data_IF_594409992658
#
_entry.id   IF_594409992658
#
_cell.length_a   1.000
_cell.length_b   1.000
_cell.length_c   1.000
_cell.angle_alpha   90.00
_cell.angle_beta   90.00
_cell.angle_gamma   90.00
#
_symmetry.space_group_name_H-M   'P 1'
#
loop_
_entity.id
_entity.type
_entity.pdbx_description
1 polymer ?
#
# COMPACT_ATOMS: atom_id res chain seq x y z
N UNK A 1 -17.30 -12.55 1.43
CA UNK A 1 -18.40 -13.69 1.18
C UNK A 1 -19.64 -12.51 1.63
N UNK A 2 -19.69 -12.48 2.77
CA UNK A 2 -21.11 -11.90 3.65
C UNK A 2 -21.53 -10.32 3.13
N UNK A 3 -21.00 -9.65 2.21
CA UNK A 3 -21.36 -8.54 1.61
C UNK A 3 -22.50 -8.88 0.34
N UNK A 4 -21.70 -9.99 -0.41
CA UNK A 4 -22.61 -10.62 -1.52
C UNK A 4 -23.81 -10.88 -1.54
N UNK A 5 -24.15 -11.73 -0.14
CA UNK A 5 -24.79 -12.11 0.39
C UNK A 5 -25.94 -11.50 0.68
N UNK A 6 -25.52 -10.34 1.53
CA UNK A 6 -26.77 -9.43 1.74
C UNK A 6 -26.72 -8.66 0.58
N UNK A 7 -26.44 -8.44 -0.47
CA UNK A 7 -26.82 -7.61 -1.97
C UNK A 7 -27.95 -9.00 -2.33
N UNK A 8 -27.28 -9.87 -2.41
CA UNK A 8 -28.51 -11.10 -3.05
C UNK A 8 -29.95 -11.02 -2.13
N UNK A 9 -29.50 -11.17 -0.93
CA UNK A 9 -30.76 -10.83 0.13
C UNK A 9 -32.01 -10.00 0.23
N UNK A 10 -30.97 -8.48 -0.55
CA UNK A 10 -31.60 -6.91 -0.77
C UNK A 10 -32.29 -7.39 -1.63
N UNK A 11 -31.99 -7.74 -2.96
CA UNK A 11 -32.83 -7.74 -4.33
C UNK A 11 -33.46 -8.54 -4.24
N UNK A 12 -33.87 -9.99 -3.84
CA UNK A 12 -34.64 -10.97 -3.37
C UNK A 12 -35.55 -10.27 -2.52
N UNK A 13 -35.19 -9.67 -1.62
CA UNK A 13 -36.42 -9.12 -0.89
C UNK A 13 -37.04 -7.74 -1.07
N UNK A 14 -36.36 -7.25 -2.17
CA UNK A 14 -36.79 -6.47 -3.02
C UNK A 14 -37.82 -6.37 -4.01
N UNK A 15 -37.93 -7.26 -4.49
CA UNK A 15 -38.40 -8.26 -5.34
C UNK A 15 -39.85 -8.58 -4.81
N UNK A 16 -39.58 -9.50 -3.44
CA UNK A 16 -40.80 -9.72 -2.62
C UNK A 16 -41.57 -8.59 -1.98
N UNK A 17 -41.16 -7.24 -1.61
CA UNK A 17 -42.04 -6.50 -1.43
C UNK A 17 -42.58 -5.71 -2.15
N UNK A 18 -41.83 -5.60 -3.83
CA UNK A 18 -42.68 -5.16 -5.09
C UNK A 18 -44.04 -5.88 -5.09
N UNK A 19 -44.11 -7.51 -4.77
CA UNK A 19 -45.09 -7.87 -5.68
C UNK A 19 -46.52 -7.92 -4.37
N UNK A 20 -45.99 -8.09 -2.89
CA UNK A 20 -46.70 -7.57 -1.92
C UNK A 20 -47.33 -6.20 -1.73
N UNK A 21 -46.37 -5.08 -1.80
CA UNK A 21 -47.08 -3.83 -2.03
C UNK A 21 -48.27 -3.96 -3.45
N UNK A 22 -48.08 -4.61 -4.60
CA UNK A 22 -48.77 -4.71 -5.46
C UNK A 22 -50.58 -4.75 -5.12
N UNK A 23 -50.09 -6.15 -4.34
CA UNK A 23 -50.90 -6.77 -3.52
C UNK A 23 -51.84 -6.22 -2.25
N UNK A 24 -51.32 -5.45 -1.67
CA UNK A 24 -51.66 -4.45 -0.96
C UNK A 24 -52.14 -2.83 -1.45
N UNK A 25 -51.65 -2.58 -2.17
CA UNK A 25 -52.68 -1.50 -3.05
C UNK A 25 -53.67 -1.89 -4.04
N UNK A 26 -54.01 -3.00 -4.09
CA UNK A 26 -55.31 -4.28 -4.92
C UNK A 26 -56.17 -4.00 -3.94
N UNK A 27 -55.50 -4.64 -2.55
CA UNK A 27 -56.84 -4.82 -1.71
C UNK A 27 -57.30 -3.20 -1.27
N UNK A 28 -56.40 -2.20 -0.78
CA UNK A 28 -56.86 -0.97 -0.59
C UNK A 28 -58.31 -1.20 -1.85
N UNK A 29 -57.92 -0.87 -3.25
CA UNK A 29 -59.13 -0.26 -4.08
C UNK A 29 -60.12 -0.98 -4.08
N UNK A 30 -60.14 -2.46 -3.33
CA UNK A 30 -61.26 -3.36 -2.87
C UNK A 30 -62.42 -2.54 -1.91
N UNK A 31 -61.09 -2.12 -0.50
CA UNK A 31 -61.94 -1.39 0.41
C UNK A 31 -62.77 -0.35 0.28
N UNK A 32 -61.97 0.76 -0.91
CA UNK A 32 -62.61 1.43 -0.95
C UNK A 32 -63.72 1.23 -2.08
N UNK A 33 -63.66 0.60 -2.84
CA UNK A 33 -65.21 -0.16 -3.91
C UNK A 33 -65.95 -0.04 -2.45
N UNK A 34 -65.76 -0.98 -1.49
CA UNK A 34 -66.87 -1.75 -0.64
C UNK A 34 -67.26 -0.81 0.21
N UNK A 35 -66.41 -0.02 1.04
CA UNK A 35 -66.64 1.05 1.86
C UNK A 35 -66.77 2.35 1.91
N UNK A 36 -66.74 3.22 0.64
CA UNK A 36 -66.48 4.21 -0.18
C UNK A 36 -65.05 4.53 0.52
N UNK A 37 -65.55 6.25 0.47
CA UNK A 37 -64.68 7.47 1.48
C UNK A 37 -64.28 6.82 2.99
N UNK A 38 -63.21 5.82 3.42
CA UNK A 38 -63.07 5.84 4.67
C UNK A 38 -61.42 6.48 5.19
N UNK A 39 -61.21 7.68 4.60
CA UNK A 39 -59.81 7.91 4.65
C UNK A 39 -59.57 8.95 6.13
N UNK A 40 -60.74 9.94 6.01
CA UNK A 40 -60.81 10.43 7.10
C UNK A 40 -60.59 9.58 8.57
N UNK A 41 -61.83 8.94 8.53
CA UNK A 41 -62.51 7.99 9.74
C UNK A 41 -61.18 7.38 10.25
N UNK A 42 -60.03 6.67 9.12
CA UNK A 42 -58.36 6.00 9.32
C UNK A 42 -57.93 7.38 10.34
N UNK A 43 -57.56 8.61 9.37
CA UNK A 43 -56.67 9.73 10.53
C UNK A 43 -57.22 10.27 11.59
N UNK A 44 -58.44 10.26 11.65
CA UNK A 44 -59.14 10.42 12.97
C UNK A 44 -58.58 9.34 14.30
N UNK A 45 -58.68 7.86 13.75
CA UNK A 45 -58.52 7.14 14.47
C UNK A 45 -57.37 6.45 14.95
N UNK A 46 -55.97 7.33 14.81
CA UNK A 46 -54.78 7.18 15.03
C UNK A 46 -54.23 8.09 15.98
N UNK A 47 -54.01 7.35 17.06
CA UNK A 47 -53.39 7.72 18.13
C UNK A 47 -52.35 7.66 18.83
N UNK A 48 -51.63 6.05 18.94
CA UNK A 48 -50.45 6.01 19.21
C UNK A 48 -49.94 4.83 17.86
N UNK A 49 -48.78 4.63 17.62
CA UNK A 49 -48.39 3.53 16.77
C UNK A 49 -48.37 2.12 16.98
N UNK A 50 -49.30 1.33 16.71
CA UNK A 50 -49.02 0.04 16.53
C UNK A 50 -47.90 -0.54 16.41
N UNK A 51 -47.20 -1.24 15.71
CA UNK A 51 -45.92 -1.10 15.34
C UNK A 51 -45.47 -0.18 15.68
N UNK A 52 -43.98 -0.56 16.76
CA UNK A 52 -43.20 0.27 16.73
C UNK A 52 -41.51 -0.40 15.91
N UNK A 53 -40.16 0.11 15.94
CA UNK A 53 -39.32 -0.53 15.50
C UNK A 53 -38.00 -0.33 16.36
N UNK A 54 -37.86 -1.09 17.19
CA UNK A 54 -36.63 -0.98 17.53
C UNK A 54 -35.11 -1.07 16.88
N UNK A 55 -34.00 -0.73 17.15
CA UNK A 55 -32.58 -0.55 16.91
C UNK A 55 -31.36 -1.60 17.43
N UNK A 56 -31.18 -2.86 16.94
CA UNK A 56 -30.26 -3.48 17.82
C UNK A 56 -29.05 -3.30 16.96
N UNK A 57 -27.62 -3.30 17.64
CA UNK A 57 -26.66 -3.38 16.67
C UNK A 57 -25.77 -4.83 16.81
N UNK A 58 -25.69 -5.06 15.67
CA UNK A 58 -25.11 -6.60 15.00
C UNK A 58 -23.51 -6.23 15.19
N UNK A 59 -22.39 -6.91 15.25
CA UNK A 59 -21.11 -6.69 14.84
C UNK A 59 -20.42 -7.69 14.07
N UNK A 60 -20.07 -6.77 12.93
CA UNK A 60 -19.66 -8.45 11.60
C UNK A 60 -18.32 -8.10 11.18
N UNK A 61 -17.07 -8.84 11.53
CA UNK A 61 -15.80 -8.36 11.40
C UNK A 61 -15.33 -7.51 11.72
N UNK A 62 -15.55 -6.58 12.52
CA UNK A 62 -15.58 -5.38 13.57
C UNK A 62 -15.98 -3.56 13.84
N UNK A 63 -17.15 -4.11 12.34
CA UNK A 63 -18.09 -3.18 11.78
C UNK A 63 -19.25 -3.10 12.56
N UNK A 64 -19.83 -2.32 13.21
CA UNK A 64 -21.00 -2.22 13.64
C UNK A 64 -21.98 -1.49 12.71
N UNK A 65 -23.16 -2.65 12.80
CA UNK A 65 -23.95 -2.62 11.94
C UNK A 65 -25.45 -2.46 12.79
N UNK A 66 -26.47 -1.48 12.16
CA UNK A 66 -27.98 -1.24 12.95
C UNK A 66 -28.78 -1.97 12.24
N UNK A 67 -29.41 -3.25 12.74
CA UNK A 67 -30.04 -3.58 12.63
C UNK A 67 -31.64 -3.21 13.35
N UNK A 68 -32.73 -3.00 12.53
CA UNK A 68 -34.30 -2.95 12.64
C UNK A 68 -35.00 -4.57 13.14
N UNK A 69 -35.70 -4.44 14.25
CA UNK A 69 -36.49 -5.63 14.89
C UNK A 69 -37.79 -4.92 14.90
N UNK A 70 -38.77 -4.91 14.53
CA UNK A 70 -40.32 -4.84 14.73
C UNK A 70 -40.49 -5.38 16.08
N UNK A 71 -41.50 -4.24 16.84
CA UNK A 71 -41.95 -4.47 18.05
C UNK A 71 -43.42 -4.30 17.98
N UNK A 72 -44.43 -5.19 18.63
CA UNK A 72 -45.96 -4.80 18.08
C UNK A 72 -46.20 -4.39 19.74
N UNK A 73 -46.88 -2.88 19.67
CA UNK A 73 -46.74 -2.37 21.40
C UNK A 73 -48.13 -2.36 22.24
N UNK A 74 -48.98 -2.30 20.93
CA UNK A 74 -50.71 -2.39 21.44
C UNK A 74 -51.32 -2.96 20.36
N UNK A 75 -52.26 -4.01 20.77
CA UNK A 75 -53.31 -4.46 19.67
C UNK A 75 -54.69 -3.38 20.44
N UNK A 76 -54.84 -2.32 20.17
CA UNK A 76 -55.73 -1.09 19.70
C UNK A 76 -56.61 -1.68 18.89
N UNK A 77 -58.00 -2.14 19.13
CA UNK A 77 -58.82 -2.73 18.36
C UNK A 77 -59.74 -1.34 17.59
N UNK A 78 -59.25 -0.66 16.68
CA UNK A 78 -59.79 0.04 15.81
C UNK A 78 -60.69 -0.79 15.12
N UNK A 79 -61.39 -1.78 15.51
CA UNK A 79 -62.39 -2.36 15.46
C UNK A 79 -63.81 -1.72 14.83
N UNK A 80 -63.98 -0.37 15.09
CA UNK A 80 -65.51 -0.16 14.61
C UNK A 80 -64.72 0.68 13.06
N UNK A 81 -64.08 1.00 12.71
CA UNK A 81 -63.66 0.78 10.74
C UNK A 81 -64.47 -0.09 10.30
N UNK A 82 -65.59 0.66 9.23
CA UNK A 82 -65.95 -0.66 8.17
C UNK A 82 -67.32 -1.11 8.58
N UNK A 83 -67.84 -0.56 10.23
CA UNK A 83 -69.48 -0.84 10.94
C UNK A 83 -70.54 -1.29 9.57
N UNK A 84 -70.39 0.35 9.32
CA UNK A 84 -71.73 0.58 8.10
C UNK A 84 -71.16 -0.21 7.00
N UNK A 85 -70.82 -1.14 7.07
CA UNK A 85 -70.40 -1.99 5.43
C UNK A 85 -68.69 -1.92 5.05
N UNK A 86 -68.79 -2.98 4.72
CA UNK A 86 -66.99 -3.55 3.89
C UNK A 86 -66.23 -3.77 4.34
N UNK A 87 -66.25 -4.07 6.38
CA UNK A 87 -65.30 -4.36 7.06
C UNK A 87 -64.69 -5.34 6.92
N UNK A 88 -65.09 -6.58 6.60
CA UNK A 88 -64.17 -7.58 5.87
C UNK A 88 -63.28 -7.38 5.07
N UNK A 89 -63.35 -6.11 4.24
CA UNK A 89 -62.14 -5.74 2.82
C UNK A 89 -61.37 -4.72 3.54
N UNK A 90 -61.72 -3.99 4.74
CA UNK A 90 -60.75 -2.86 5.23
C UNK A 90 -59.68 -3.81 6.06
N UNK A 91 -60.60 -4.82 7.01
CA UNK A 91 -59.52 -5.80 7.74
C UNK A 91 -58.75 -6.61 6.86
N UNK A 92 -58.94 -7.39 6.32
CA UNK A 92 -58.03 -7.78 4.91
C UNK A 92 -57.22 -6.79 4.59
N UNK A 93 -57.71 -5.14 3.96
CA UNK A 93 -56.33 -4.67 3.78
C UNK A 93 -55.50 -4.39 4.76
N UNK A 94 -55.84 -4.04 5.95
CA UNK A 94 -55.08 -4.30 7.12
C UNK A 94 -54.29 -5.10 7.09
N UNK A 95 -54.42 -6.29 7.25
CA UNK A 95 -53.25 -7.51 7.22
C UNK A 95 -52.51 -7.72 6.16
N UNK A 96 -52.55 -7.11 4.91
CA UNK A 96 -51.95 -6.77 4.20
C UNK A 96 -51.13 -5.87 3.65
N UNK A 97 -51.31 -5.05 4.50
CA UNK A 97 -50.39 -3.90 4.73
C UNK A 97 -49.66 -3.74 6.40
N UNK A 98 -50.33 -4.98 6.58
CA UNK A 98 -49.29 -5.04 8.00
C UNK A 98 -48.16 -5.69 7.41
N UNK A 99 -48.10 -7.33 7.10
CA UNK A 99 -47.10 -7.93 5.98
C UNK A 99 -46.42 -7.36 5.28
N UNK A 100 -46.97 -6.29 4.66
CA UNK A 100 -46.04 -5.36 3.42
C UNK A 100 -44.92 -4.55 4.44
N UNK A 101 -45.59 -3.95 5.60
CA UNK A 101 -44.37 -3.05 6.51
C UNK A 101 -43.81 -4.33 7.40
N UNK A 102 -44.10 -5.21 7.58
CA UNK A 102 -42.77 -6.25 7.95
C UNK A 102 -41.56 -6.55 7.00
N UNK A 103 -42.15 -6.40 5.77
CA UNK A 103 -41.32 -6.03 4.54
C UNK A 103 -40.26 -5.25 4.63
N UNK A 104 -41.00 -4.81 4.82
CA UNK A 104 -40.34 -2.76 4.74
C UNK A 104 -39.02 -3.08 5.72
N UNK A 105 -39.48 -2.94 7.01
CA UNK A 105 -38.87 -2.84 8.52
C UNK A 105 -37.39 -3.79 8.00
N UNK A 106 -37.61 -5.13 7.54
CA UNK A 106 -36.50 -6.09 7.00
C UNK A 106 -35.90 -5.42 5.73
N UNK A 107 -36.31 -5.04 4.35
CA UNK A 107 -35.65 -4.05 3.55
C UNK A 107 -34.57 -3.22 4.29
N UNK A 108 -35.39 -2.15 4.86
CA UNK A 108 -34.63 -0.97 5.47
C UNK A 108 -33.41 -1.45 6.29
N UNK A 109 -33.37 -2.63 7.44
CA UNK A 109 -32.68 -3.02 7.83
C UNK A 109 -31.61 -3.65 7.00
N UNK A 110 -31.85 -3.97 6.12
CA UNK A 110 -30.66 -4.57 5.19
C UNK A 110 -29.85 -3.88 4.45
N UNK A 111 -30.28 -2.60 4.10
CA UNK A 111 -29.69 -1.73 3.65
C UNK A 111 -29.23 -0.78 4.40
N UNK A 112 -29.73 -0.60 5.33
CA UNK A 112 -28.91 0.60 6.12
C UNK A 112 -27.99 -0.39 6.42
N UNK A 113 -27.67 -1.44 6.81
CA UNK A 113 -26.58 -2.32 6.95
C UNK A 113 -25.41 -2.20 6.02
N UNK A 114 -26.35 -2.11 5.01
CA UNK A 114 -25.01 -2.58 3.89
C UNK A 114 -24.27 -1.31 3.54
N UNK A 115 -25.26 0.21 3.76
CA UNK A 115 -24.72 1.11 3.31
C UNK A 115 -23.24 1.42 4.33
N UNK A 116 -23.68 1.50 5.89
CA UNK A 116 -22.48 0.88 6.36
C UNK A 116 -21.42 0.16 6.89
N UNK A 117 -21.82 -0.88 5.81
CA UNK A 117 -20.50 -1.79 5.69
C UNK A 117 -19.96 -1.29 4.40
N UNK A 118 -20.34 -0.45 3.41
CA UNK A 118 -20.17 -0.08 1.67
C UNK A 118 -19.05 0.46 2.68
N UNK A 119 -19.01 1.48 3.40
CA UNK A 119 -18.24 2.91 3.72
C UNK A 119 -17.10 2.24 4.38
N UNK A 120 -17.67 0.81 5.30
CA UNK A 120 -15.96 0.63 6.00
C UNK A 120 -15.39 -0.10 5.62
N UNK A 121 -15.94 -0.97 4.31
CA UNK A 121 -15.09 -1.59 3.22
C UNK A 121 -14.36 -0.67 2.27
N UNK A 122 -14.84 0.26 1.74
CA UNK A 122 -14.09 1.62 1.14
C UNK A 122 -12.83 2.06 1.77
N UNK A 123 -13.43 2.80 3.27
CA UNK A 123 -11.94 3.04 3.73
C UNK A 123 -11.14 1.91 4.11
N UNK A 124 -11.45 0.96 4.45
CA UNK A 124 -10.45 -0.36 4.71
C UNK A 124 -9.43 -0.48 3.22
N UNK A 125 -9.94 -1.03 1.92
CA UNK A 125 -9.86 -1.01 0.56
C UNK A 125 -8.82 0.31 0.28
N UNK A 126 -9.27 1.46 0.58
CA UNK A 126 -7.91 2.94 0.72
C UNK A 126 -6.80 2.68 1.99
N UNK A 127 -7.05 2.16 2.85
CA UNK A 127 -5.95 1.82 3.66
C UNK A 127 -4.88 0.89 2.85
N UNK A 128 -5.34 -0.20 2.54
CA UNK A 128 -4.86 -1.20 1.98
C UNK A 128 -3.79 -0.59 0.48
N UNK A 129 -4.60 0.11 0.05
CA UNK A 129 -3.94 0.71 -1.10
C UNK A 129 -2.60 1.36 -0.76
N UNK A 130 -2.72 2.27 0.46
CA UNK A 130 -1.97 3.20 0.81
C UNK A 130 -0.62 2.64 1.52
N UNK A 131 -1.21 1.53 1.69
CA UNK A 131 0.00 0.53 2.54
C UNK A 131 1.07 -0.20 1.33
N UNK A 132 0.45 -0.50 0.40
CA UNK A 132 1.05 -0.91 -0.67
C UNK A 132 1.94 0.11 -1.63
N UNK A 133 1.32 0.79 -1.64
CA UNK A 133 1.24 1.69 -2.79
C UNK A 133 2.44 2.91 -2.20
N UNK A 134 2.18 3.22 -0.86
CA UNK A 134 3.35 4.63 -0.56
C UNK A 134 3.68 3.64 0.94
N UNK A 135 3.20 3.65 1.60
CA UNK A 135 3.95 3.12 3.01
C UNK A 135 4.53 2.14 2.94
N UNK A 136 4.78 0.83 2.44
CA UNK A 136 5.68 0.13 2.26
C UNK A 136 7.03 0.42 1.31
N UNK A 137 6.36 1.00 0.66
CA UNK A 137 7.83 1.38 -0.51
C UNK A 137 8.88 2.43 0.23
N UNK A 138 7.91 3.81 0.82
CA UNK A 138 8.66 4.81 1.54
C UNK A 138 9.60 4.25 2.33
N UNK A 139 8.85 3.29 3.27
CA UNK A 139 10.02 2.08 4.65
C UNK A 139 11.20 1.49 3.86
N UNK A 140 10.73 0.65 2.81
CA UNK A 140 11.85 -0.01 1.59
C UNK A 140 13.18 0.89 1.05
N UNK A 141 12.62 2.39 1.23
CA UNK A 141 13.83 3.37 0.36
C UNK A 141 14.13 3.92 2.27
N UNK A 142 13.81 3.87 2.73
CA UNK A 142 14.34 4.45 4.40
C UNK A 142 15.62 3.59 4.39
N UNK A 143 15.02 2.24 4.62
CA UNK A 143 15.67 0.79 5.03
C UNK A 143 17.37 1.01 4.01
N UNK A 144 17.09 1.30 2.89
CA UNK A 144 18.02 0.70 1.55
C UNK A 144 19.10 2.19 1.90
N UNK A 145 18.59 3.42 2.30
CA UNK A 145 19.48 4.27 2.60
C UNK A 145 20.26 4.01 3.73
N UNK A 146 19.42 3.77 5.02
CA UNK A 146 20.29 3.97 5.86
C UNK A 146 21.17 2.74 5.92
N UNK A 147 21.15 1.75 5.41
CA UNK A 147 21.92 0.56 4.74
C UNK A 147 23.43 1.21 4.09
N UNK A 148 23.13 2.18 2.89
CA UNK A 148 23.96 2.70 2.59
C UNK A 148 24.65 3.26 2.70
N UNK A 149 24.50 4.41 3.88
CA UNK A 149 24.81 5.04 4.64
C UNK A 149 25.86 4.37 5.99
N UNK A 150 24.74 3.21 6.32
CA UNK A 150 26.37 2.23 6.95
C UNK A 150 27.23 1.35 6.39
N UNK A 151 26.90 1.13 4.96
CA UNK A 151 28.15 0.32 3.85
C UNK A 151 29.24 1.51 3.81
N UNK A 152 28.66 2.96 3.29
CA UNK A 152 30.03 3.87 3.44
C UNK A 152 30.51 4.03 4.39
N UNK A 153 29.93 4.29 5.59
CA UNK A 153 30.69 4.20 6.97
C UNK A 153 31.74 3.48 6.99
N UNK A 154 31.76 2.22 7.24
CA UNK A 154 32.05 1.18 6.88
C UNK A 154 33.48 1.01 6.49
N UNK A 155 33.03 1.41 4.65
CA UNK A 155 34.07 1.85 3.60
C UNK A 155 35.24 2.91 4.57
N UNK A 156 34.34 3.86 4.86
CA UNK A 156 35.24 4.68 5.31
C UNK A 156 36.42 4.78 6.18
N UNK A 157 36.08 3.39 6.97
CA UNK A 157 36.65 3.37 8.39
C UNK A 157 37.99 1.89 7.90
N UNK A 158 37.47 1.42 7.04
CA UNK A 158 38.12 0.28 6.70
C UNK A 158 39.68 0.86 5.65
N UNK A 159 39.31 2.07 4.88
CA UNK A 159 40.63 3.16 3.90
C UNK A 159 41.20 3.70 5.37
N UNK A 160 40.41 3.72 5.97
CA UNK A 160 41.03 4.67 7.43
C UNK A 160 42.30 3.96 8.04
N UNK A 161 41.72 2.66 8.22
CA UNK A 161 42.79 1.19 9.21
C UNK A 161 43.57 1.01 8.33
N UNK A 162 43.54 0.65 6.94
CA UNK A 162 44.35 0.51 5.73
C UNK A 162 45.48 1.58 5.61
N UNK A 163 45.36 2.53 5.44
CA UNK A 163 46.40 3.10 5.55
C UNK A 163 47.21 3.67 6.92
N UNK A 164 46.65 3.51 7.89
CA UNK A 164 47.83 3.27 9.18
C UNK A 164 48.33 2.01 8.99
N UNK A 165 47.62 1.03 8.41
CA UNK A 165 48.55 -0.46 8.74
C UNK A 165 49.77 0.01 7.36
N UNK A 166 49.23 0.53 6.37
CA UNK A 166 50.59 0.70 5.62
C UNK A 166 51.51 1.90 5.99
N UNK A 167 51.24 2.94 6.40
CA UNK A 167 52.44 3.48 6.94
C UNK A 167 52.88 2.46 8.03
N UNK A 168 52.28 2.20 9.44
CA UNK A 168 53.28 1.49 9.98
C UNK A 168 54.14 0.65 9.39
N UNK A 169 53.78 -0.40 8.20
CA UNK A 169 54.62 -1.33 7.41
C UNK A 169 56.00 -0.28 6.53
N UNK A 170 55.14 0.86 6.05
CA UNK A 170 56.35 1.89 5.15
C UNK A 170 57.88 2.10 6.64
N UNK A 171 56.74 2.55 7.96
CA UNK A 171 57.77 2.94 8.60
C UNK A 171 58.80 1.54 9.47
N UNK A 172 57.93 0.35 9.51
CA UNK A 172 58.69 -0.91 9.39
C UNK A 172 59.73 -0.94 8.72
N UNK A 173 59.78 -1.09 7.68
CA UNK A 173 60.48 -1.15 6.40
C UNK A 173 61.54 0.15 6.20
N UNK A 174 61.29 1.21 6.63
CA UNK A 174 62.32 2.18 6.83
C UNK A 174 63.33 2.26 7.91
N UNK A 175 62.88 1.68 8.91
CA UNK A 175 63.39 0.80 9.91
C UNK A 175 64.81 -0.36 9.69
N UNK A 176 63.86 -0.78 9.41
CA UNK A 176 64.77 -2.18 8.69
C UNK A 176 65.97 -1.70 7.79
N UNK A 177 65.51 -1.04 7.08
CA UNK A 177 66.76 -0.22 5.43
C UNK A 177 67.87 0.38 6.65
N UNK A 178 67.48 1.18 7.82
CA UNK A 178 67.96 1.98 8.45
C UNK A 178 69.12 1.04 9.13
N UNK A 179 68.73 0.11 9.80
CA UNK A 179 69.56 -1.07 10.65
C UNK A 179 70.11 -2.00 9.23
N UNK A 180 69.85 -2.39 8.17
CA UNK A 180 70.93 -2.43 7.36
C UNK A 180 72.05 -1.87 7.16
N UNK A 181 71.61 -0.42 6.95
CA UNK A 181 73.02 0.20 6.58
C UNK A 181 73.76 0.79 7.68
N UNK A 182 73.19 0.52 8.46
CA UNK A 182 74.25 0.43 9.84
C UNK A 182 74.98 -1.03 10.53
N UNK A 183 74.49 -2.00 9.55
CA UNK A 183 74.95 -3.38 9.88
C UNK A 183 76.12 -3.83 8.61
N UNK A 184 76.45 -2.78 8.19
CA UNK A 184 77.54 -3.11 6.83
C UNK A 184 78.92 -2.60 7.38
N UNK A 185 79.83 -3.56 8.13
CA UNK A 185 81.34 -3.62 7.93
C UNK A 185 81.89 -2.66 7.35
N UNK A 186 82.89 -1.31 7.45
CA UNK A 186 83.33 -0.73 6.71
C UNK A 186 83.86 -1.15 5.07
N UNK A 187 84.22 -2.71 5.00
CA UNK A 187 84.62 -2.76 3.95
C UNK A 187 83.36 -3.47 3.12
N UNK A 188 82.78 -3.56 3.42
CA UNK A 188 81.25 -3.76 2.32
C UNK A 188 80.62 -2.45 1.87
N UNK A 189 80.85 -1.50 2.27
CA UNK A 189 80.25 0.08 2.08
C UNK A 189 80.90 0.39 0.58
N UNK A 190 82.26 0.02 0.80
CA UNK A 190 82.97 0.12 -0.59
C UNK A 190 82.82 -0.38 -2.05
N UNK A 191 82.09 -1.87 -1.66
CA UNK A 191 81.73 -2.51 -2.32
C UNK A 191 80.58 -1.69 -2.99
N UNK A 192 79.83 -1.48 -2.56
CA UNK A 192 78.40 -1.16 -2.96
C UNK A 192 78.44 -0.07 -3.91
N UNK A 193 79.10 1.24 -3.76
CA UNK A 193 79.66 2.32 -3.82
C UNK A 193 80.44 2.22 -5.21
N UNK A 194 81.11 1.00 -5.85
CA UNK A 194 81.72 0.76 -6.79
C UNK A 194 80.50 0.54 -7.81
N UNK A 195 80.04 -0.68 -7.17
CA UNK A 195 78.69 -0.97 -8.06
C UNK A 195 77.46 -0.44 -8.64
N UNK A 196 77.20 0.49 -7.61
CA UNK A 196 76.11 1.63 -8.38
C UNK A 196 76.81 2.70 -9.23
N UNK A 197 78.06 2.50 -9.62
CA UNK A 197 79.00 3.26 -10.51
C UNK A 197 79.16 2.38 -11.78
N UNK A 198 79.20 0.70 -11.65
CA UNK A 198 79.05 -0.13 -12.84
C UNK A 198 78.01 -0.37 -13.03
N UNK A 199 76.79 -0.84 -12.48
CA UNK A 199 75.81 -0.52 -12.73
C UNK A 199 74.45 0.38 -14.07
N UNK A 200 75.26 1.45 -13.48
CA UNK A 200 74.92 3.14 -14.04
C UNK A 200 75.67 3.37 -15.86
N UNK A 201 76.48 2.14 -16.08
CA UNK A 201 76.97 2.19 -17.44
C UNK A 201 76.57 1.13 -18.03
N UNK A 202 75.71 -0.02 -17.23
CA UNK A 202 75.13 -1.01 -18.34
C UNK A 202 73.96 -1.03 -18.34
N UNK A 203 72.76 -0.21 -17.86
CA UNK A 203 71.57 0.14 -17.98
C UNK A 203 71.04 0.95 -19.03
N UNK A 204 71.93 2.07 -19.27
CA UNK A 204 71.55 2.79 -20.42
C UNK A 204 71.54 2.44 -21.89
N UNK A 205 72.41 1.07 -22.17
CA UNK A 205 72.55 0.48 -23.45
C UNK A 205 71.80 -0.53 -23.80
N UNK A 206 70.95 -0.59 -22.52
CA UNK A 206 69.98 -1.87 -22.72
C UNK A 206 68.62 -1.14 -23.04
N UNK A 207 68.13 -0.37 -22.71
CA UNK A 207 66.88 0.34 -22.37
C UNK A 207 66.48 0.58 -24.00
N UNK A 208 67.28 0.50 -24.83
CA UNK A 208 67.39 0.44 -26.54
C UNK A 208 66.60 -0.55 -27.29
N UNK A 209 66.50 -1.52 -26.44
CA UNK A 209 66.19 -3.16 -27.32
C UNK A 209 65.17 -4.25 -26.75
N UNK A 210 64.03 -3.73 -25.77
CA UNK A 210 63.43 -4.65 -25.47
C UNK A 210 61.83 -3.65 -25.53
N UNK A 211 62.18 -3.14 -26.12
CA UNK A 211 60.43 -3.55 -27.09
C UNK A 211 60.39 -4.69 -27.86
N UNK A 212 59.33 -5.83 -27.57
CA UNK A 212 59.36 -6.85 -28.03
C UNK A 212 58.86 -7.83 -27.52
N UNK A 213 57.37 -8.22 -27.12
CA UNK A 213 56.89 -9.19 -27.29
C UNK A 213 56.05 -9.81 -25.80
N UNK A 214 55.10 -10.13 -25.79
CA UNK A 214 54.05 -11.08 -25.07
C UNK A 214 54.33 -12.47 -24.67
N UNK A 215 53.80 -13.19 -23.30
CA UNK A 215 52.39 -13.13 -22.91
C UNK A 215 52.34 -13.82 -21.23
N UNK A 216 50.88 -13.17 -21.00
CA UNK A 216 50.05 -14.02 -20.44
C UNK A 216 50.49 -14.65 -19.03
N UNK A 217 50.00 -14.07 -17.50
CA UNK A 217 49.15 -14.70 -16.78
C UNK A 217 49.17 -13.51 -15.25
N UNK A 218 48.27 -12.85 -15.27
CA UNK A 218 47.71 -12.21 -14.01
C UNK A 218 46.04 -11.95 -13.77
N UNK A 219 45.70 -12.01 -13.20
CA UNK A 219 44.18 -12.68 -13.32
C UNK A 219 43.13 -10.92 -12.34
N UNK A 220 44.04 -9.99 -12.56
CA UNK A 220 43.19 -8.49 -12.01
C UNK A 220 43.64 -7.34 -12.62
N UNK A 221 43.32 -7.42 -14.24
CA UNK A 221 43.94 -6.44 -15.17
C UNK A 221 42.28 -5.43 -15.73
N UNK A 222 41.08 -6.70 -15.56
CA UNK A 222 39.98 -5.35 -15.67
C UNK A 222 39.29 -4.54 -15.18
N UNK A 223 39.75 -3.51 -14.82
CA UNK A 223 39.00 -2.37 -14.20
C UNK A 223 39.83 -0.80 -14.49
N UNK A 224 41.02 -1.09 -15.36
CA UNK A 224 41.41 0.18 -15.11
C UNK A 224 41.79 0.84 -16.83
N UNK A 225 40.77 -0.13 -17.64
CA UNK A 225 40.58 0.48 -19.17
C UNK A 225 39.79 1.18 -19.63
N UNK A 226 38.86 1.96 -18.40
CA UNK A 226 37.41 2.51 -19.05
C UNK A 226 38.12 4.54 -19.15
N UNK A 227 38.95 4.64 -18.47
CA UNK A 227 39.09 6.04 -18.78
C UNK A 227 39.67 6.76 -19.04
N UNK A 228 40.59 5.77 -20.56
CA UNK A 228 41.34 6.75 -21.41
C UNK A 228 40.43 6.88 -23.06
N UNK A 229 39.61 6.32 -23.08
CA UNK A 229 38.43 6.46 -24.20
C UNK A 229 37.76 7.98 -23.99
N UNK A 230 37.82 8.60 -23.13
CA UNK A 230 37.01 9.79 -23.33
C UNK A 230 37.44 10.70 -23.50
N UNK A 231 38.51 11.03 -23.56
CA UNK A 231 39.28 12.39 -23.84
C UNK A 231 39.65 12.39 -25.63
N UNK A 232 39.74 11.56 -26.74
CA UNK A 232 39.92 11.64 -28.35
C UNK A 232 39.04 12.45 -29.33
N UNK A 233 38.00 12.68 -28.75
CA UNK A 233 37.35 13.38 -29.40
C UNK A 233 37.07 14.40 -29.33
N UNK A 234 37.47 15.85 -29.44
CA UNK A 234 37.43 17.05 -29.36
C UNK A 234 38.34 17.85 -30.73
N UNK A 235 37.79 17.98 -31.61
CA UNK A 235 38.71 18.90 -32.20
C UNK A 235 37.98 20.68 -32.62
N UNK A 236 38.60 22.08 -32.27
CA UNK A 236 37.84 22.71 -32.14
C UNK A 236 37.44 23.41 -33.81
N UNK A 237 36.11 23.14 -33.75
CA UNK A 237 35.26 23.87 -34.78
C UNK A 237 35.01 25.18 -34.11
N UNK A 238 35.63 26.08 -34.92
CA UNK A 238 35.32 28.06 -35.13
C UNK A 238 34.12 27.61 -35.68
N UNK A 239 33.03 28.32 -34.57
CA UNK A 239 31.86 29.79 -35.53
C UNK A 239 30.85 29.84 -34.78
N UNK A 240 30.78 30.49 -33.78
CA UNK A 240 29.90 31.98 -33.21
C UNK A 240 29.20 32.16 -34.38
N UNK A 241 27.64 31.81 -34.94
CA UNK A 241 26.87 32.29 -34.93
C UNK A 241 26.00 32.49 -34.26
N UNK A 242 25.97 33.75 -33.47
CA UNK A 242 25.03 34.05 -32.43
C UNK A 242 23.46 34.59 -33.38
N UNK A 243 22.26 34.09 -33.62
CA UNK A 243 20.99 34.63 -33.89
C UNK A 243 20.01 34.36 -32.61
N UNK A 244 19.10 35.79 -32.89
CA UNK A 244 18.00 35.86 -31.72
C UNK A 244 16.97 35.01 -31.79
#
# INVERSE_FOLDING_TARGET
MRFQTMLRDIQKTKMAMSTEAAEAFFSLTQAQYAAGDFRNKVIESVSTAEIRTQNRIDNVAGVKLPVFTEVEVSREKNENIGLAGGGGKIQNCREKFRVLLRALIKLASLQTSFVTLDEALKVTNRRVNALDNVTIPRIEKTISYITRELDELEREDFVRIKKVQANKQDHEKAILARKKGKLLNPYQQFYLKVKTHSEFVAEEAASRALNGEASDDDPFADVVASDRDILAQYEPSADADVVF
#
